data_IF_646967939911
#
_entry.id   IF_646967939911
#
_cell.length_a   1.000
_cell.length_b   1.000
_cell.length_c   1.000
_cell.angle_alpha   90.00
_cell.angle_beta   90.00
_cell.angle_gamma   90.00
#
_symmetry.space_group_name_H-M   'P 1'
#
loop_
_entity.id
_entity.type
_entity.pdbx_description
1 polymer ?
#
# COMPACT_ATOMS: atom_id res chain seq x y z
N UNK A 1 -3.42 10.26 -20.90
CA UNK A 1 -4.79 10.30 -20.29
C UNK A 1 -4.17 10.20 -19.09
N UNK A 2 -4.10 10.56 -18.06
CA UNK A 2 -4.17 10.18 -16.55
C UNK A 2 -4.69 9.15 -16.02
N UNK A 3 -4.09 8.23 -15.62
CA UNK A 3 -5.46 7.51 -14.35
C UNK A 3 -5.28 7.91 -12.65
N UNK A 4 -6.46 8.66 -12.92
CA UNK A 4 -6.31 9.27 -11.31
C UNK A 4 -7.21 8.49 -10.75
N UNK A 5 -6.50 8.32 -9.14
CA UNK A 5 -7.29 8.10 -7.79
C UNK A 5 -8.38 8.60 -7.98
N UNK A 6 -9.58 7.98 -8.04
CA UNK A 6 -11.21 8.20 -8.07
C UNK A 6 -11.73 8.51 -6.27
N UNK A 7 -11.10 9.32 -5.79
CA UNK A 7 -11.81 9.47 -4.00
C UNK A 7 -13.57 9.60 -4.32
N UNK A 8 -14.02 8.29 -3.39
CA UNK A 8 -15.48 8.17 -3.54
C UNK A 8 -15.73 7.05 -4.41
N UNK A 9 -14.28 6.29 -5.16
CA UNK A 9 -14.78 4.59 -5.82
C UNK A 9 -14.76 3.84 -4.75
N UNK A 10 -14.86 2.51 -4.69
CA UNK A 10 -14.73 1.62 -3.88
C UNK A 10 -13.98 0.61 -4.56
N UNK A 11 -13.33 -0.28 -3.48
CA UNK A 11 -12.06 -1.27 -3.50
C UNK A 11 -12.74 -2.37 -2.99
N UNK A 12 -13.33 -3.18 -3.79
CA UNK A 12 -13.70 -4.60 -3.94
C UNK A 12 -12.43 -6.00 -4.00
N UNK A 13 -11.60 -5.24 -4.77
CA UNK A 13 -10.50 -6.49 -4.67
C UNK A 13 -8.98 -5.86 -4.54
N UNK A 14 -7.82 -7.00 -4.82
CA UNK A 14 -6.67 -6.81 -4.38
C UNK A 14 -6.21 -5.80 -5.40
N UNK A 15 -6.45 -6.84 -7.08
CA UNK A 15 -6.16 -5.82 -8.18
C UNK A 15 -6.63 -4.40 -7.93
N UNK A 16 -8.09 -4.01 -7.67
CA UNK A 16 -8.81 -2.75 -7.95
C UNK A 16 -7.59 -1.82 -6.95
N UNK A 17 -7.14 -2.52 -5.71
CA UNK A 17 -6.13 -1.78 -4.67
C UNK A 17 -4.77 -1.62 -5.59
N UNK A 18 -4.19 -2.44 -6.20
CA UNK A 18 -2.65 -2.38 -7.20
C UNK A 18 -3.15 -1.19 -7.90
N UNK A 19 -3.84 -1.39 -8.38
CA UNK A 19 -4.14 -0.44 -9.75
C UNK A 19 -4.30 1.03 -9.33
N UNK A 20 -4.52 1.31 -8.14
CA UNK A 20 -4.80 3.05 -7.71
C UNK A 20 -3.41 3.25 -7.14
N UNK A 21 -2.40 2.16 -6.33
CA UNK A 21 -1.20 2.31 -5.92
C UNK A 21 -0.14 2.73 -7.48
N UNK A 22 -0.58 2.20 -8.35
CA UNK A 22 0.18 2.16 -9.53
C UNK A 22 0.93 3.50 -9.96
N UNK A 23 0.19 4.37 -10.04
CA UNK A 23 0.42 5.83 -10.42
C UNK A 23 1.74 6.44 -9.47
N UNK A 24 1.67 6.33 -8.46
CA UNK A 24 2.25 6.81 -7.30
C UNK A 24 3.99 6.02 -7.40
N UNK A 25 3.68 4.58 -6.81
CA UNK A 25 4.66 3.46 -7.55
C UNK A 25 5.57 3.79 -8.26
N UNK A 26 4.97 4.40 -9.66
CA UNK A 26 5.49 4.77 -10.80
C UNK A 26 6.72 6.37 -10.79
N UNK A 27 5.83 7.06 -9.97
CA UNK A 27 6.90 8.39 -9.90
C UNK A 27 8.11 7.85 -8.31
N UNK A 28 7.99 6.76 -8.21
CA UNK A 28 9.08 6.52 -7.50
C UNK A 28 10.15 6.62 -8.13
N UNK A 29 10.39 5.82 -8.85
CA UNK A 29 11.04 5.15 -10.06
C UNK A 29 11.42 4.13 -9.74
N UNK A 30 12.86 4.45 -9.22
CA UNK A 30 14.11 2.98 -8.64
C UNK A 30 14.40 3.73 -7.09
N UNK A 31 13.29 3.82 -6.20
CA UNK A 31 13.14 3.91 -5.15
C UNK A 31 12.32 3.32 -4.61
N UNK A 32 12.29 2.67 -3.26
CA UNK A 32 11.14 1.89 -2.73
C UNK A 32 10.12 2.88 -1.86
N UNK A 33 9.64 3.18 -2.15
CA UNK A 33 8.65 3.92 -1.33
C UNK A 33 7.16 2.87 -0.69
N UNK A 34 6.77 3.84 0.45
CA UNK A 34 5.81 3.25 0.83
C UNK A 34 4.32 3.72 1.46
N UNK A 35 3.60 3.47 0.72
CA UNK A 35 2.17 3.94 0.60
C UNK A 35 0.74 3.53 1.90
N UNK A 36 -0.05 4.45 1.65
CA UNK A 36 -1.48 3.89 2.26
C UNK A 36 -2.07 4.87 1.38
N UNK A 37 -3.31 4.22 1.56
CA UNK A 37 -4.72 4.54 0.62
C UNK A 37 -5.85 4.34 2.24
N UNK A 38 -6.11 5.58 2.34
CA UNK A 38 -7.22 5.14 3.75
C UNK A 38 -8.56 5.13 2.49
N UNK A 39 -9.72 4.54 3.60
CA UNK A 39 -11.03 4.32 3.30
C UNK A 39 -11.71 4.08 4.37
N UNK A 40 -13.12 4.33 4.10
CA UNK A 40 -14.32 4.38 5.36
C UNK A 40 -14.58 2.58 5.35
N UNK A 41 -15.60 2.83 6.03
CA UNK A 41 -15.66 0.99 6.44
C UNK A 41 -16.60 0.28 5.87
N UNK A 42 -17.04 1.25 4.40
CA UNK A 42 -17.70 0.35 3.51
C UNK A 42 -16.49 0.01 2.35
N UNK A 43 -15.22 0.71 2.30
CA UNK A 43 -14.71 0.03 1.09
C UNK A 43 -14.02 1.45 0.64
N UNK A 44 -14.69 2.57 0.84
CA UNK A 44 -14.46 4.18 -0.20
C UNK A 44 -13.43 4.66 0.23
N UNK A 45 -13.08 5.17 -1.31
CA UNK A 45 -11.57 5.53 -1.27
C UNK A 45 -11.78 7.25 -0.64
N UNK A 46 -10.86 7.64 0.63
CA UNK A 46 -11.51 9.01 0.91
C UNK A 46 -10.17 9.84 0.73
N UNK A 47 -9.07 9.44 -0.31
CA UNK A 47 -7.50 10.13 -0.61
C UNK A 47 -7.10 9.25 -1.23
N UNK A 48 -6.30 10.10 -2.35
CA UNK A 48 -5.48 9.52 -3.47
C UNK A 48 -4.00 8.81 -2.54
N UNK A 49 -3.79 7.57 -2.63
CA UNK A 49 -2.60 7.26 -2.02
C UNK A 49 -1.83 8.42 -1.30
N UNK A 50 -1.12 7.87 -0.18
CA UNK A 50 -0.32 8.74 0.66
C UNK A 50 1.12 8.23 0.49
N UNK A 51 2.12 9.15 0.37
CA UNK A 51 3.12 8.60 0.44
C UNK A 51 3.70 8.88 1.64
N UNK A 52 4.25 8.02 2.29
CA UNK A 52 4.69 7.95 3.92
C UNK A 52 6.11 7.97 3.64
N UNK A 53 6.89 7.19 3.18
CA UNK A 53 7.93 6.97 2.96
C UNK A 53 8.66 6.84 1.49
N UNK A 54 9.79 7.34 1.20
CA UNK A 54 10.80 7.10 0.12
C UNK A 54 12.44 6.91 0.24
N UNK A 55 12.47 5.84 -0.70
CA UNK A 55 13.73 5.95 -0.51
C UNK A 55 14.66 4.81 0.50
N UNK A 56 13.36 4.43 1.18
CA UNK A 56 14.69 3.36 2.28
C UNK A 56 14.89 2.25 1.38
N UNK A 57 15.50 1.38 2.23
CA UNK A 57 16.36 0.09 1.44
C UNK A 57 15.44 -1.10 1.38
N UNK A 58 15.67 -1.57 0.26
CA UNK A 58 14.75 -3.49 0.21
C UNK A 58 15.33 -4.00 1.61
N UNK A 59 14.97 -5.10 1.79
CA UNK A 59 14.59 -5.67 3.49
C UNK A 59 14.99 -4.92 4.73
N UNK A 60 15.00 -3.75 4.97
CA UNK A 60 15.37 -3.41 5.59
C UNK A 60 13.71 -2.32 6.22
N UNK A 61 13.38 -2.52 7.65
CA UNK A 61 12.08 -1.74 7.42
C UNK A 61 11.82 -0.61 8.26
N UNK A 62 12.34 0.45 7.31
CA UNK A 62 12.61 1.52 7.80
C UNK A 62 11.43 2.75 7.39
N UNK A 63 10.61 2.20 7.61
CA UNK A 63 8.67 2.61 7.58
C UNK A 63 8.61 3.67 8.70
N UNK A 64 8.40 4.59 9.26
CA UNK A 64 7.68 4.72 10.61
C UNK A 64 6.33 4.73 10.62
N UNK A 65 5.96 3.72 11.74
CA UNK A 65 4.82 3.10 11.53
C UNK A 65 3.54 4.84 11.71
N UNK A 66 4.13 5.10 12.55
CA UNK A 66 3.17 6.40 13.12
C UNK A 66 3.24 7.09 12.13
N UNK A 67 3.41 7.26 11.12
CA UNK A 67 3.44 8.02 10.23
C UNK A 67 1.97 7.75 9.31
N UNK A 68 1.94 6.29 9.24
CA UNK A 68 1.03 5.41 8.38
C UNK A 68 -0.33 5.57 9.25
N UNK A 69 -0.13 5.72 10.76
CA UNK A 69 -1.70 6.33 11.21
C UNK A 69 -1.77 7.90 11.65
N UNK A 70 -0.87 8.38 11.39
CA UNK A 70 -1.00 10.10 10.74
C UNK A 70 -1.88 10.22 9.83
N UNK A 71 -1.13 9.51 8.90
CA UNK A 71 -2.20 9.63 7.63
C UNK A 71 -3.21 9.59 6.95
N UNK A 72 -3.34 8.20 7.85
CA UNK A 72 -4.67 7.28 7.87
C UNK A 72 -6.14 8.29 8.80
N UNK A 73 -5.61 8.67 10.19
CA UNK A 73 -6.79 9.67 10.92
C UNK A 73 -6.88 11.31 10.58
N UNK A 74 -5.88 11.26 9.67
CA UNK A 74 -5.45 12.31 8.92
C UNK A 74 -6.86 12.83 8.39
N UNK A 75 -7.66 12.05 7.53
CA UNK A 75 -8.54 12.09 6.85
C UNK A 75 -9.96 10.98 6.97
N UNK A 76 -9.55 10.80 8.51
CA UNK A 76 -10.57 10.23 9.01
C UNK A 76 -11.24 8.49 8.66
N UNK A 77 -9.95 8.08 8.33
CA UNK A 77 -10.17 6.79 7.95
C UNK A 77 -10.33 5.40 8.82
N UNK A 78 -11.85 4.65 8.78
CA UNK A 78 -12.03 3.49 8.94
C UNK A 78 -11.43 2.45 8.63
N UNK A 79 -10.77 2.44 7.79
CA UNK A 79 -9.86 1.56 7.31
C UNK A 79 -8.50 1.56 6.19
N UNK A 80 -7.54 0.87 6.56
CA UNK A 80 -6.62 0.93 5.50
C UNK A 80 -5.71 -0.01 4.37
N UNK A 81 -5.45 0.53 3.25
CA UNK A 81 -4.40 -1.07 2.95
C UNK A 81 -2.53 -0.10 2.44
N UNK A 82 -2.33 -1.02 2.64
CA UNK A 82 -1.02 -0.43 2.51
C UNK A 82 -0.36 -1.03 1.39
N UNK A 83 0.93 -0.52 0.68
CA UNK A 83 1.64 -1.04 -0.20
C UNK A 83 2.90 -0.31 -0.28
N UNK A 84 3.58 -0.89 -1.57
CA UNK A 84 5.26 -0.52 -1.15
C UNK A 84 5.75 -1.30 -2.56
N UNK A 85 6.47 -0.41 -3.54
CA UNK A 85 7.05 -0.88 -4.80
C UNK A 85 8.63 -1.89 -3.96
N UNK A 86 8.44 -3.11 -5.03
CA UNK A 86 10.09 -3.46 -4.80
C UNK A 86 10.17 -3.04 -6.63
N UNK A 87 11.32 -2.29 -6.53
CA UNK A 87 12.05 -1.43 -7.71
C UNK A 87 13.09 -3.03 -8.02
N UNK A 88 13.43 -4.07 -7.53
CA UNK A 88 13.77 -5.11 -8.26
C UNK A 88 13.10 -5.80 -8.93
N UNK A 89 11.93 -5.98 -8.97
CA UNK A 89 10.85 -6.50 -9.59
C UNK A 89 10.36 -8.03 -9.17
N UNK A 90 11.66 -7.99 -8.16
CA UNK A 90 11.22 -9.21 -7.67
C UNK A 90 9.55 -8.74 -6.02
N UNK A 91 8.50 -9.72 -6.81
CA UNK A 91 7.42 -9.66 -5.93
C UNK A 91 7.05 -10.55 -4.76
N UNK A 92 8.71 -11.21 -4.32
CA UNK A 92 8.72 -12.01 -3.24
C UNK A 92 8.76 -10.94 -1.46
N UNK A 93 7.50 -11.64 -0.65
CA UNK A 93 8.02 -10.91 0.35
C UNK A 93 9.29 -10.64 1.25
N UNK A 94 9.63 -10.08 1.58
CA UNK A 94 11.14 -9.85 2.30
C UNK A 94 10.35 -10.82 3.98
N UNK A 95 11.46 -11.29 4.86
CA UNK A 95 11.38 -11.33 6.29
C UNK A 95 10.62 -10.03 6.95
N UNK A 96 11.26 -8.98 6.57
CA UNK A 96 11.04 -7.23 6.68
C UNK A 96 9.38 -6.69 6.54
N UNK A 97 9.10 -7.50 5.26
CA UNK A 97 7.83 -7.38 4.71
C UNK A 97 7.06 -7.74 5.86
N UNK A 98 7.07 -9.06 5.73
CA UNK A 98 5.98 -10.22 6.90
C UNK A 98 5.83 -9.65 8.02
N UNK A 99 7.25 -9.19 8.90
CA UNK A 99 7.35 -8.62 10.01
C UNK A 99 5.95 -6.90 10.31
N UNK A 100 6.35 -6.25 9.28
CA UNK A 100 5.88 -4.86 9.63
C UNK A 100 4.36 -5.44 9.36
N UNK A 101 3.68 -5.81 8.10
CA UNK A 101 2.66 -6.47 8.25
C UNK A 101 1.63 -6.69 9.43
N UNK A 102 2.63 -7.84 9.74
CA UNK A 102 2.12 -8.06 11.35
C UNK A 102 2.12 -6.96 12.46
N UNK A 103 2.74 -6.27 12.57
CA UNK A 103 3.38 -5.48 13.60
C UNK A 103 1.92 -4.12 13.00
N UNK A 104 1.66 -3.39 11.76
CA UNK A 104 0.70 -2.55 11.36
C UNK A 104 -0.28 -3.05 11.36
N UNK A 105 -0.96 -4.32 11.45
CA UNK A 105 -2.28 -5.21 11.64
C UNK A 105 -2.84 -5.28 12.93
N UNK A 106 -1.77 -5.62 13.69
CA UNK A 106 -1.85 -5.54 15.60
C UNK A 106 -1.87 -4.20 15.72
N UNK A 107 -1.34 -3.13 15.59
CA UNK A 107 -1.51 -1.79 16.16
C UNK A 107 -2.90 -0.99 15.13
N UNK A 108 -3.01 -1.06 14.34
CA UNK A 108 -4.29 -0.59 13.38
C UNK A 108 -5.41 -1.30 14.64
N UNK A 109 -5.40 -2.67 14.56
CA UNK A 109 -6.46 -3.29 15.65
C UNK A 109 -6.99 -2.60 16.78
N UNK A 110 -5.73 -2.23 17.70
CA UNK A 110 -5.57 -1.51 18.72
C UNK A 110 -6.09 0.05 18.50
N UNK A 111 -5.97 0.78 17.37
CA UNK A 111 -6.72 1.64 17.35
C UNK A 111 -7.94 1.80 16.72
N UNK A 112 -8.42 0.80 16.69
CA UNK A 112 -10.05 0.54 15.88
C UNK A 112 -9.99 0.91 14.37
N UNK A 113 -8.80 0.59 13.48
CA UNK A 113 -8.62 0.64 12.18
C UNK A 113 -8.30 -0.57 11.51
N UNK A 114 -9.06 -0.74 10.61
CA UNK A 114 -9.33 -2.26 9.74
C UNK A 114 -8.28 -2.20 9.24
N UNK A 115 -7.29 -3.21 9.38
CA UNK A 115 -5.82 -3.26 8.00
C UNK A 115 -6.23 -4.42 7.33
N UNK A 116 -6.91 -3.98 5.66
CA UNK A 116 -7.38 -4.76 4.83
C UNK A 116 -6.12 -5.41 3.95
N UNK A 117 -5.14 -4.95 3.75
CA UNK A 117 -3.96 -5.74 2.96
C UNK A 117 -3.02 -4.71 2.98
N UNK A 118 -1.69 -5.46 2.64
CA UNK A 118 -0.18 -5.34 2.45
C UNK A 118 -0.11 -5.44 0.52
N UNK A 119 -0.01 -4.60 -0.31
CA UNK A 119 0.21 -4.69 -1.70
C UNK A 119 1.85 -5.46 -1.97
N UNK A 120 2.71 -6.04 -2.71
CA UNK A 120 3.58 -5.12 -3.16
C UNK A 120 3.29 -4.72 -4.37
N UNK A 121 4.01 -3.92 -5.00
CA UNK A 121 4.28 -3.72 -6.10
C UNK A 121 5.59 -3.88 -7.10
N UNK A 122 5.94 -4.15 -8.25
CA UNK A 122 6.87 -4.45 -9.27
C UNK A 122 6.71 -4.09 -10.73
N UNK A 123 7.81 -3.25 -11.25
CA UNK A 123 7.43 -2.97 -12.53
C UNK A 123 7.52 -3.36 -13.62
N UNK A 124 6.82 -4.06 -14.48
CA UNK A 124 6.80 -5.58 -15.32
C UNK A 124 7.30 -4.31 -16.74
N UNK A 125 7.40 -5.33 -18.11
CA UNK A 125 7.65 -4.86 -19.22
C UNK A 125 6.23 -5.41 -19.84
N UNK A 126 5.10 -5.65 -18.77
CA UNK A 126 4.15 -6.02 -20.20
C UNK A 126 3.10 -4.48 -20.29
N UNK A 127 1.90 -5.06 -21.02
CA UNK A 127 1.32 -3.93 -21.55
C UNK A 127 0.43 -3.34 -19.73
N UNK A 128 0.60 -4.13 -18.83
CA UNK A 128 0.17 -3.15 -17.67
C UNK A 128 1.02 -2.92 -16.46
N UNK A 129 2.01 -2.43 -17.29
CA UNK A 129 3.25 -2.11 -16.82
C UNK A 129 3.18 -2.10 -15.15
N UNK A 130 2.92 -3.37 -14.16
CA UNK A 130 3.00 -3.39 -12.77
C UNK A 130 2.52 -5.03 -12.80
N UNK A 131 3.16 -5.73 -11.79
CA UNK A 131 2.57 -6.92 -11.19
C UNK A 131 2.73 -6.77 -9.57
N UNK A 132 1.79 -7.30 -9.13
CA UNK A 132 1.20 -7.17 -7.48
C UNK A 132 1.49 -8.33 -6.75
N UNK A 133 1.25 -8.53 -5.61
CA UNK A 133 1.20 -9.38 -4.73
C UNK A 133 0.27 -9.04 -3.43
N UNK A 134 -0.82 -9.68 -3.23
CA UNK A 134 -1.45 -9.06 -1.95
C UNK A 134 -1.32 -10.18 -0.96
N UNK A 135 -0.83 -9.40 0.49
CA UNK A 135 -0.41 -10.28 1.51
C UNK A 135 -1.35 -10.98 2.43
N UNK A 136 -2.56 -10.43 1.83
CA UNK A 136 -3.83 -11.25 2.79
C UNK A 136 -4.18 -12.44 1.63
N UNK A 137 -4.33 -12.67 0.45
CA UNK A 137 -4.82 -13.22 -0.23
C UNK A 137 -3.46 -14.20 -0.96
N UNK A 138 -2.66 -13.59 -1.19
CA UNK A 138 -0.95 -14.44 -1.49
C UNK A 138 -0.26 -15.37 -0.77
N UNK A 139 -0.83 -14.89 0.47
CA UNK A 139 0.32 -16.07 1.36
C UNK A 139 -0.88 -16.85 2.05
N UNK A 140 -1.89 -16.43 2.12
CA UNK A 140 -2.97 -17.93 2.52
C UNK A 140 -3.03 -18.79 1.55
#
# INVERSE_FOLDING_TARGET
MENKVIVGAYVETAMQAAALFCDVAKMAGEQEGFYVLPLDGGGKVLAEPIIVSLGYREGVAAVDQKEVFKAAFKVGADAIIVAHNHPSGVLKPSKADLHLTEELKSRAEWLGLEFIDHIILASTDSAKGFDFVSLAEGVL
#
